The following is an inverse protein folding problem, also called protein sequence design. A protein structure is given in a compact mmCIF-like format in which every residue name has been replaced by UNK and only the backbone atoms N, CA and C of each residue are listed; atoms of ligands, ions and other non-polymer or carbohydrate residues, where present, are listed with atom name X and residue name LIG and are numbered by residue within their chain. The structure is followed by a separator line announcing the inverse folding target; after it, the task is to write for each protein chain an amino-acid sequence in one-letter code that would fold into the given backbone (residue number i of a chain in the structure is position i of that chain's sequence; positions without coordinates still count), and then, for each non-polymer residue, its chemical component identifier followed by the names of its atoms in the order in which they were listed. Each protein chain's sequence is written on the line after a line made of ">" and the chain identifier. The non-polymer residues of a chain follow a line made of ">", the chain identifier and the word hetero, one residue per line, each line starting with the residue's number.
data_IF_160086517091
#
_entry.id   IF_160086517091
#
_cell.length_a   1.000
_cell.length_b   1.000
_cell.length_c   1.000
_cell.angle_alpha   90.00
_cell.angle_beta   90.00
_cell.angle_gamma   90.00
#
_symmetry.space_group_name_H-M   'P 1'
#
loop_
_entity.id
_entity.type
_entity.pdbx_description
1 polymer ?
#
# COMPACT_ATOMS: atom_id res chain seq x y z
N UNK A 1 4.38 -18.54 -5.46
CA UNK A 1 5.17 -18.22 -6.89
C UNK A 1 6.20 -18.63 -6.49
N UNK A 2 7.03 -19.86 -7.21
CA UNK A 2 8.43 -19.69 -6.89
C UNK A 2 8.91 -19.30 -7.73
N UNK A 3 9.91 -17.62 -7.34
CA UNK A 3 10.23 -17.04 -8.41
C UNK A 3 11.75 -17.64 -8.18
N UNK A 4 12.58 -17.75 -9.53
CA UNK A 4 13.51 -18.35 -9.92
C UNK A 4 14.53 -17.30 -10.00
N UNK A 5 14.91 -16.51 -8.98
CA UNK A 5 15.70 -14.96 -8.51
C UNK A 5 17.38 -15.77 -9.18
N UNK A 6 17.89 -14.80 -10.05
CA UNK A 6 19.36 -14.71 -10.21
C UNK A 6 20.03 -13.88 -9.16
N UNK A 7 21.21 -13.89 -8.83
CA UNK A 7 22.37 -13.72 -8.18
C UNK A 7 21.71 -13.59 -6.31
N UNK A 8 21.13 -14.37 -6.02
CA UNK A 8 20.57 -14.25 -4.25
C UNK A 8 21.85 -14.65 -3.65
N UNK A 9 22.21 -15.92 -3.98
CA UNK A 9 23.50 -16.11 -2.90
C UNK A 9 24.57 -15.18 -3.14
N UNK A 10 24.97 -14.18 -3.81
CA UNK A 10 26.29 -13.86 -3.93
C UNK A 10 25.56 -11.91 -3.02
N UNK A 11 24.12 -12.09 -3.31
CA UNK A 11 23.45 -10.79 -2.54
C UNK A 11 23.79 -11.12 -1.37
N UNK A 12 23.11 -12.52 -0.59
CA UNK A 12 23.69 -12.67 0.71
C UNK A 12 24.23 -13.00 1.17
N UNK A 13 25.63 -13.34 0.69
CA UNK A 13 27.15 -13.54 1.33
C UNK A 13 27.60 -11.92 1.70
N UNK A 14 27.02 -11.02 0.28
CA UNK A 14 27.62 -9.54 0.75
C UNK A 14 27.10 -8.89 1.05
N UNK A 15 25.78 -8.84 1.67
CA UNK A 15 24.85 -8.52 2.68
C UNK A 15 25.46 -8.95 4.35
N UNK A 16 25.76 -10.05 4.74
CA UNK A 16 26.22 -10.57 5.44
C UNK A 16 27.57 -10.21 5.94
N UNK A 17 28.51 -9.92 4.82
CA UNK A 17 29.86 -9.24 5.24
C UNK A 17 29.52 -7.94 5.18
N UNK A 18 28.55 -7.09 4.41
CA UNK A 18 28.61 -5.60 4.91
C UNK A 18 28.00 -5.28 6.25
N UNK A 19 26.88 -6.53 6.55
CA UNK A 19 26.43 -6.38 8.38
C UNK A 19 27.31 -6.13 9.16
N UNK A 20 28.55 -7.58 9.12
CA UNK A 20 29.91 -7.23 10.09
C UNK A 20 30.78 -6.21 10.10
N UNK A 21 31.05 -5.87 8.55
CA UNK A 21 31.57 -4.78 8.24
C UNK A 21 31.00 -3.43 9.36
N UNK A 22 29.55 -3.39 9.60
CA UNK A 22 28.84 -2.67 10.10
C UNK A 22 28.96 -2.61 11.91
N UNK A 23 29.55 -3.54 12.55
CA UNK A 23 30.03 -4.24 13.90
C UNK A 23 28.99 -4.92 14.39
N UNK A 24 27.72 -5.57 13.66
CA UNK A 24 26.70 -6.39 14.07
C UNK A 24 27.44 -7.93 14.25
N UNK A 25 26.79 -8.50 15.32
CA UNK A 25 27.61 -9.88 15.51
C UNK A 25 26.88 -10.85 14.45
N UNK A 26 27.14 -11.92 14.52
CA UNK A 26 27.50 -12.59 13.61
C UNK A 26 25.79 -13.08 13.25
N UNK A 27 24.47 -13.41 14.44
CA UNK A 27 23.82 -14.16 14.25
C UNK A 27 22.93 -13.41 13.59
N UNK A 28 23.45 -11.35 14.49
CA UNK A 28 22.49 -10.00 13.85
C UNK A 28 22.65 -10.03 11.97
N UNK A 29 23.99 -10.27 12.45
CA UNK A 29 24.59 -9.92 10.53
C UNK A 29 23.70 -11.14 9.43
N UNK A 30 23.40 -11.92 10.18
CA UNK A 30 22.58 -12.98 8.98
C UNK A 30 21.05 -13.22 9.17
N UNK A 31 20.65 -12.62 10.08
CA UNK A 31 19.35 -12.07 10.58
C UNK A 31 18.83 -10.84 9.40
N UNK A 32 19.93 -10.04 9.75
CA UNK A 32 19.47 -8.58 9.06
C UNK A 32 19.80 -8.97 7.50
N UNK A 33 20.67 -9.93 6.96
CA UNK A 33 21.02 -10.43 5.69
C UNK A 33 19.66 -11.27 4.93
N UNK A 34 19.15 -12.06 5.77
CA UNK A 34 17.86 -12.52 5.25
C UNK A 34 16.34 -11.74 5.03
N UNK A 35 16.30 -10.74 5.87
CA UNK A 35 15.29 -9.44 5.47
C UNK A 35 15.47 -8.94 4.62
N UNK A 36 16.26 -8.50 4.44
CA UNK A 36 17.34 -7.96 3.41
C UNK A 36 16.81 -8.70 2.09
N UNK A 37 17.51 -9.66 1.92
CA UNK A 37 17.06 -10.69 1.00
C UNK A 37 15.55 -11.01 0.52
N UNK A 38 15.21 -11.24 1.44
CA UNK A 38 13.33 -11.41 1.47
C UNK A 38 12.89 -10.00 0.51
N UNK A 39 13.07 -8.82 1.13
CA UNK A 39 12.61 -7.92 -0.07
C UNK A 39 13.39 -8.06 -1.17
N UNK A 40 14.46 -8.50 -1.20
CA UNK A 40 15.45 -8.25 -2.66
C UNK A 40 14.56 -9.34 -3.46
N UNK A 41 14.16 -10.73 -3.54
CA UNK A 41 13.21 -11.85 -3.85
C UNK A 41 12.18 -11.11 -4.32
N UNK A 42 11.16 -10.40 -3.30
CA UNK A 42 9.71 -10.40 -3.28
C UNK A 42 9.55 -9.03 -4.40
N UNK A 43 10.40 -8.36 -4.60
CA UNK A 43 10.99 -7.14 -5.62
C UNK A 43 11.51 -7.36 -6.52
N UNK A 44 11.91 -8.38 -7.19
CA UNK A 44 12.90 -8.66 -8.31
C UNK A 44 12.58 -7.58 -9.46
N UNK A 45 13.64 -7.27 -10.43
CA UNK A 45 13.35 -6.43 -11.22
C UNK A 45 13.39 -7.66 -12.26
N UNK A 46 12.00 -7.05 -13.21
CA UNK A 46 12.03 -7.42 -14.50
C UNK A 46 12.48 -6.88 -15.47
N UNK A 47 13.89 -7.41 -16.15
CA UNK A 47 14.37 -6.82 -16.89
C UNK A 47 14.72 -7.37 -17.94
N UNK A 48 14.58 -7.43 -19.55
CA UNK A 48 14.83 -8.69 -20.18
C UNK A 48 13.90 -9.88 -20.27
N UNK A 49 14.75 -10.87 -21.17
CA UNK A 49 13.65 -12.13 -21.71
C UNK A 49 14.40 -13.26 -20.63
N UNK A 50 15.90 -12.84 -19.87
CA UNK A 50 16.55 -13.94 -19.00
C UNK A 50 15.75 -14.21 -17.83
N UNK A 51 16.88 -14.93 -17.03
CA UNK A 51 16.75 -15.08 -15.20
C UNK A 51 16.02 -13.75 -14.56
N UNK A 52 15.35 -13.53 -13.68
CA UNK A 52 14.70 -12.36 -13.00
C UNK A 52 16.19 -11.95 -12.00
N UNK A 53 16.88 -10.42 -11.81
CA UNK A 53 17.51 -10.57 -10.95
C UNK A 53 16.75 -10.18 -9.27
N UNK A 54 17.40 -10.58 -8.43
CA UNK A 54 16.70 -9.79 -7.21
C UNK A 54 17.18 -8.56 -7.29
N UNK A 55 16.70 -7.37 -6.70
CA UNK A 55 16.51 -6.36 -6.45
C UNK A 55 17.30 -5.71 -5.00
N UNK A 56 18.41 -5.44 -4.81
CA UNK A 56 18.66 -5.14 -3.60
C UNK A 56 18.51 -3.86 -3.34
N UNK A 57 17.51 -3.39 -4.31
CA UNK A 57 17.51 -1.40 -3.96
C UNK A 57 16.54 -1.12 -3.52
N UNK A 58 15.22 -2.63 -3.42
CA UNK A 58 14.23 -2.27 -2.73
C UNK A 58 13.59 -1.30 -1.83
N UNK A 59 14.43 -1.75 -0.39
CA UNK A 59 14.26 -1.00 0.24
C UNK A 59 15.06 0.57 0.37
N UNK A 60 15.84 0.94 -0.53
CA UNK A 60 16.57 2.26 -0.31
C UNK A 60 15.54 2.87 -1.01
N UNK A 61 15.03 2.32 -1.64
CA UNK A 61 13.88 3.12 -2.55
C UNK A 61 12.55 3.15 -1.88
N UNK A 62 12.03 2.52 -0.75
CA UNK A 62 10.81 2.62 -0.60
C UNK A 62 11.08 3.70 1.06
N UNK A 63 12.59 3.87 1.35
CA UNK A 63 12.71 4.73 2.20
C UNK A 63 12.81 5.79 1.93
N UNK A 64 13.23 6.00 0.74
CA UNK A 64 13.64 7.35 -0.40
C UNK A 64 12.17 7.96 -0.58
N UNK A 65 11.18 6.83 -0.68
CA UNK A 65 10.56 7.81 -1.47
C UNK A 65 9.01 7.73 -0.14
N UNK A 66 9.35 7.57 1.53
CA UNK A 66 8.39 7.98 2.64
C UNK A 66 7.99 9.39 2.09
N UNK A 67 9.02 10.47 2.04
CA UNK A 67 8.62 11.25 2.38
C UNK A 67 7.42 11.93 1.63
N UNK A 68 7.81 11.85 -0.04
CA UNK A 68 6.96 11.76 -1.04
C UNK A 68 5.83 11.11 -0.59
N UNK A 69 5.68 9.69 -0.37
CA UNK A 69 3.93 9.21 -0.30
C UNK A 69 3.71 10.36 0.84
N UNK A 70 4.36 10.53 2.04
CA UNK A 70 3.58 11.47 3.40
C UNK A 70 2.89 12.71 2.03
N UNK A 71 3.29 13.51 1.82
CA UNK A 71 3.03 14.97 1.30
C UNK A 71 2.26 14.63 -0.21
N UNK A 72 2.18 13.75 -0.94
CA UNK A 72 1.09 12.78 -1.93
C UNK A 72 -0.44 12.73 -1.00
N UNK A 73 -0.06 12.54 0.19
CA UNK A 73 -1.24 11.54 0.87
C UNK A 73 -1.89 12.90 1.73
N UNK A 74 -1.23 13.92 2.08
CA UNK A 74 -1.02 15.26 2.32
C UNK A 74 -2.07 16.11 1.54
N UNK A 75 -1.48 16.23 0.38
CA UNK A 75 -1.80 16.80 -0.76
C UNK A 75 -3.54 16.59 -0.98
N UNK A 76 -3.20 15.25 -1.74
CA UNK A 76 -4.61 14.41 -2.05
C UNK A 76 -5.67 15.14 -0.63
N UNK A 77 -5.46 14.83 0.53
CA UNK A 77 -6.51 15.21 1.95
C UNK A 77 -6.55 16.75 2.09
N UNK A 78 -5.64 17.57 1.55
CA UNK A 78 -6.27 18.79 1.41
C UNK A 78 -7.01 19.39 0.05
N UNK A 79 -6.97 18.74 -0.94
CA UNK A 79 -7.42 18.95 -2.03
C UNK A 79 -9.25 18.18 -2.02
N UNK A 80 -9.69 17.27 -0.97
CA UNK A 80 -10.27 16.76 -0.54
C UNK A 80 -11.38 18.09 0.39
N UNK A 81 -10.70 18.56 1.38
CA UNK A 81 -10.79 19.87 2.29
C UNK A 81 -11.29 20.90 1.94
N UNK A 82 -10.51 21.29 0.25
CA UNK A 82 -10.61 22.82 0.14
C UNK A 82 -12.27 22.67 -0.80
N UNK A 83 -12.47 21.34 -1.36
CA UNK A 83 -13.73 21.32 -2.12
C UNK A 83 -15.01 20.49 -1.13
N UNK A 84 -15.77 21.57 -1.04
CA UNK A 84 -16.88 21.28 -0.47
C UNK A 84 -17.95 20.00 -1.10
N UNK A 85 -17.77 19.88 -2.58
CA UNK A 85 -17.95 18.72 -3.03
C UNK A 85 -17.80 16.96 -2.95
N UNK A 86 -16.89 17.16 -2.12
CA UNK A 86 -16.55 16.16 -1.11
C UNK A 86 -17.59 15.47 -0.21
N UNK A 87 -17.82 16.45 0.48
CA UNK A 87 -18.63 16.36 1.84
C UNK A 87 -19.84 15.25 1.94
N UNK A 88 -20.65 15.19 0.71
CA UNK A 88 -21.91 14.42 0.48
C UNK A 88 -21.43 13.08 0.38
N UNK A 89 -20.06 12.49 -0.11
CA UNK A 89 -19.47 11.35 -0.32
C UNK A 89 -18.72 10.64 0.57
N UNK A 90 -18.51 11.25 1.76
CA UNK A 90 -17.88 11.50 2.94
C UNK A 90 -18.87 9.99 3.89
N UNK A 91 -17.72 9.06 3.72
CA UNK A 91 -18.68 7.69 4.65
C UNK A 91 -19.28 8.02 6.00
N UNK A 92 -20.03 7.41 6.98
CA UNK A 92 -20.20 7.36 8.22
C UNK A 92 -18.65 7.22 9.04
N UNK A 93 -18.09 6.09 8.87
CA UNK A 93 -17.09 5.63 9.33
C UNK A 93 -15.80 6.76 9.09
N UNK A 94 -16.12 7.65 8.00
CA UNK A 94 -14.91 8.38 7.51
C UNK A 94 -14.39 8.11 6.33
N UNK A 95 -13.87 9.18 5.34
CA UNK A 95 -12.94 8.89 4.37
C UNK A 95 -11.80 8.69 4.93
N UNK A 96 -11.11 7.62 4.05
CA UNK A 96 -9.39 7.70 4.07
C UNK A 96 -8.83 7.42 2.72
N UNK A 97 -8.33 8.27 2.49
CA UNK A 97 -6.87 8.89 1.25
C UNK A 97 -5.55 8.25 1.64
N UNK A 98 -5.38 6.75 1.01
CA UNK A 98 -3.52 6.09 1.56
C UNK A 98 -3.16 6.17 0.43
N UNK A 99 -2.28 5.90 0.29
CA UNK A 99 -0.41 5.23 -0.73
C UNK A 99 0.40 4.33 -0.07
N UNK A 100 0.23 3.49 -0.85
CA UNK A 100 2.06 2.58 -0.74
C UNK A 100 3.08 3.18 -1.40
N UNK A 101 3.76 2.58 -0.44
CA UNK A 101 5.49 2.84 -0.94
C UNK A 101 5.78 1.68 -2.33
N UNK A 102 6.27 2.06 -2.72
CA UNK A 102 6.88 1.33 -4.12
C UNK A 102 6.54 0.06 -4.52
N UNK A 103 7.57 -0.37 -3.32
CA UNK A 103 7.41 -2.00 -2.80
C UNK A 103 7.37 -2.02 -1.48
N UNK A 104 5.73 -2.08 -1.54
CA UNK A 104 4.92 -2.47 -0.32
C UNK A 104 4.59 -3.55 -0.54
N UNK A 105 4.76 -4.53 0.81
CA UNK A 105 4.40 -5.45 1.30
C UNK A 105 3.73 -5.71 2.43
N UNK A 106 3.57 -4.75 3.47
CA UNK A 106 2.72 -4.72 4.73
C UNK A 106 2.54 -3.80 4.51
N UNK A 107 1.13 -3.28 5.82
CA UNK A 107 0.62 -2.31 6.06
C UNK A 107 1.31 -1.42 6.28
N UNK A 108 2.39 -1.33 6.86
CA UNK A 108 3.03 -0.17 7.44
C UNK A 108 4.28 0.41 6.58
N UNK A 109 4.02 -0.14 4.97
CA UNK A 109 4.43 0.23 3.81
C UNK A 109 3.40 1.12 3.15
N UNK A 110 2.03 1.65 3.80
CA UNK A 110 1.01 2.32 3.24
C UNK A 110 0.78 3.51 4.39
N UNK A 111 0.55 4.50 3.78
CA UNK A 111 0.67 5.58 4.49
C UNK A 111 -1.08 6.04 4.41
N UNK A 112 -1.58 6.78 5.44
CA UNK A 112 -2.71 7.39 5.34
C UNK A 112 -3.17 8.32 6.37
N UNK A 113 -3.85 8.47 6.48
CA UNK A 113 -4.64 9.61 7.38
C UNK A 113 -5.07 9.34 8.43
N UNK A 114 -4.12 9.93 9.21
CA UNK A 114 -4.47 9.22 11.02
C UNK A 114 -6.01 10.07 11.26
N UNK A 115 -6.95 9.14 12.39
CA UNK A 115 -8.24 9.63 12.30
C UNK A 115 -8.90 9.51 11.67
N UNK A 116 -8.90 9.60 9.94
CA UNK A 116 -9.41 9.67 8.58
C UNK A 116 -10.26 11.66 8.22
N UNK A 117 -10.55 11.36 7.15
CA UNK A 117 -11.68 12.71 6.96
C UNK A 117 -12.88 12.67 7.25
N UNK A 118 -13.78 13.36 8.17
CA UNK A 118 -14.71 13.23 8.71
C UNK A 118 -15.24 14.34 7.68
N UNK A 119 -16.45 14.04 7.62
CA UNK A 119 -18.01 15.57 7.42
C UNK A 119 -17.67 16.54 9.06
N UNK A 120 -17.41 17.67 8.20
CA UNK A 120 -17.94 18.56 9.77
C UNK A 120 -18.75 20.01 9.17
N UNK A 121 -19.42 19.55 9.39
CA UNK A 121 -20.95 20.59 8.18
C UNK A 121 -21.37 20.40 6.99
N UNK A 122 -20.67 21.12 6.01
CA UNK A 122 -20.99 21.07 5.07
C UNK A 122 -19.32 20.68 3.94
N UNK A 123 -17.95 20.55 5.00
CA UNK A 123 -16.94 20.51 4.92
C UNK A 123 -16.32 19.26 5.30
N UNK A 124 -15.59 18.73 4.17
CA UNK A 124 -14.47 17.62 4.89
C UNK A 124 -13.43 18.09 5.58
N UNK A 125 -12.98 17.57 7.07
CA UNK A 125 -11.59 17.53 7.66
C UNK A 125 -10.95 16.56 7.78
N UNK A 126 -9.68 16.76 8.03
CA UNK A 126 -8.64 15.75 8.31
C UNK A 126 -8.70 15.76 9.83
N UNK A 127 -8.82 15.04 10.72
CA UNK A 127 -8.79 14.64 12.43
C UNK A 127 -6.99 14.38 12.61
N UNK A 128 -6.10 14.05 11.92
CA UNK A 128 -4.88 14.05 11.74
C UNK A 128 -3.97 14.27 10.39
N UNK A 129 -2.83 13.77 10.49
CA UNK A 129 -1.99 13.96 9.89
C UNK A 129 -1.44 12.62 9.13
N UNK A 130 -0.91 12.61 7.90
CA UNK A 130 -0.55 11.51 7.00
C UNK A 130 0.23 10.79 8.16
N UNK A 131 0.66 9.17 8.29
CA UNK A 131 0.88 8.67 8.81
C UNK A 131 1.04 7.20 8.30
N UNK A 132 2.04 6.06 8.16
CA UNK A 132 2.29 4.88 7.76
C UNK A 132 1.98 3.87 9.00
N UNK A 133 1.03 3.16 8.44
CA UNK A 133 0.67 1.87 9.08
C UNK A 133 -0.84 2.03 9.78
N UNK A 134 -1.37 2.81 9.63
CA UNK A 134 -2.70 3.18 10.34
C UNK A 134 -4.17 3.27 9.32
N UNK A 135 -3.93 2.61 8.62
CA UNK A 135 -5.01 1.66 7.88
C UNK A 135 -4.83 0.60 7.88
N UNK A 136 -5.52 -0.39 7.88
CA UNK A 136 -5.29 -1.66 8.02
C UNK A 136 -6.88 -2.20 6.52
N UNK A 137 -7.64 -1.62 6.40
CA UNK A 137 -8.87 -1.65 5.46
C UNK A 137 -8.31 -1.34 4.30
N UNK A 138 -8.37 -0.10 4.10
CA UNK A 138 -7.64 0.03 2.84
C UNK A 138 -6.39 -0.24 1.71
N UNK A 139 -5.21 -0.31 3.36
CA UNK A 139 -4.28 -0.48 3.08
C UNK A 139 -4.34 -2.53 2.29
N UNK A 140 -4.94 -3.12 2.78
CA UNK A 140 -5.18 -4.23 2.13
C UNK A 140 -5.85 -4.45 0.94
N UNK A 141 -6.40 -3.26 0.61
CA UNK A 141 -6.96 -3.38 -0.85
C UNK A 141 -5.72 -2.98 -1.88
N UNK A 142 -5.16 -1.90 -1.39
CA UNK A 142 -4.12 -1.75 -1.61
C UNK A 142 -2.84 -2.61 -2.26
N UNK A 143 -2.23 -3.42 -0.97
CA UNK A 143 -1.45 -4.35 -1.54
C UNK A 143 -2.38 -5.55 -2.60
N UNK A 144 -3.45 -5.86 -2.17
CA UNK A 144 -3.99 -6.99 -3.11
C UNK A 144 -3.66 -6.52 -4.51
N UNK A 145 -4.24 -5.25 -4.68
CA UNK A 145 -4.34 -4.56 -6.38
C UNK A 145 -3.13 -4.63 -6.71
N UNK A 146 -1.74 -4.27 -5.86
CA UNK A 146 -0.49 -4.50 -6.62
C UNK A 146 -0.11 -5.52 -6.49
N UNK A 147 -0.86 -6.65 -5.83
CA UNK A 147 0.24 -8.18 -6.78
C UNK A 147 -0.19 -8.25 -8.31
N UNK A 148 -1.46 -7.57 -8.61
CA UNK A 148 -1.63 -7.65 -10.17
C UNK A 148 -1.03 -6.57 -10.86
N UNK A 149 -1.45 -5.23 -10.47
CA UNK A 149 -1.14 -3.88 -10.82
C UNK A 149 0.31 -3.28 -10.02
N UNK A 150 1.41 -3.70 -9.51
CA UNK A 150 2.23 -2.67 -9.04
C UNK A 150 2.06 -0.89 -8.91
N UNK A 151 1.54 -0.62 -10.29
CA UNK A 151 1.05 1.05 -10.38
C UNK A 151 -0.04 1.53 -9.53
N UNK A 152 -0.91 0.31 -9.05
CA UNK A 152 -2.28 0.79 -8.47
C UNK A 152 -1.76 0.68 -6.57
N UNK A 153 -0.61 1.76 -6.36
CA UNK A 153 -0.32 2.23 -5.45
C UNK A 153 -1.55 3.04 -4.03
N UNK A 154 -2.40 3.61 -4.77
CA UNK A 154 -3.39 4.71 -4.17
C UNK A 154 -5.16 3.97 -4.12
N UNK A 155 -5.63 4.58 -2.90
CA UNK A 155 -6.87 4.13 -2.81
C UNK A 155 -7.72 5.36 -2.06
N UNK A 156 -8.96 5.32 -2.32
CA UNK A 156 -9.82 5.96 -1.05
C UNK A 156 -11.13 5.29 -1.23
N UNK A 157 -11.42 5.36 0.19
CA UNK A 157 -13.16 4.80 0.44
C UNK A 157 -14.09 6.12 0.43
N UNK A 158 -15.66 5.98 -0.06
CA UNK A 158 -16.51 6.69 -0.62
C UNK A 158 -17.52 6.11 0.23
N UNK A 159 -18.52 6.75 0.54
CA UNK A 159 -19.79 6.64 0.67
C UNK A 159 -20.54 6.13 -0.43
N UNK A 160 -21.14 4.79 -0.16
CA UNK A 160 -21.77 4.15 -1.63
C UNK A 160 -23.19 5.10 -1.82
N UNK A 161 -23.18 5.21 -3.20
CA UNK A 161 -24.04 6.13 -3.71
C UNK A 161 -24.26 5.24 -5.61
N UNK A 162 -25.69 5.36 -5.74
CA UNK A 162 -25.82 4.87 -7.06
C UNK A 162 -25.49 5.78 -8.18
N UNK A 163 -25.73 6.97 -8.08
CA UNK A 163 -25.36 8.23 -8.77
C UNK A 163 -23.74 8.12 -9.63
N UNK A 164 -23.30 8.13 -7.83
CA UNK A 164 -21.75 8.13 -8.10
C UNK A 164 -21.12 7.00 -9.29
N UNK A 165 -21.83 5.49 -8.83
CA UNK A 165 -21.44 4.81 -9.71
C UNK A 165 -21.92 4.80 -11.10
N UNK A 166 -22.57 5.12 -11.34
CA UNK A 166 -23.19 5.35 -12.55
C UNK A 166 -22.14 6.47 -13.40
N UNK A 167 -22.40 7.57 -12.71
CA UNK A 167 -21.10 8.50 -13.25
C UNK A 167 -19.69 7.51 -13.71
N UNK A 168 -19.54 6.63 -12.43
CA UNK A 168 -18.04 6.43 -13.07
C UNK A 168 -18.01 5.28 -14.48
N UNK A 169 -19.50 4.64 -14.60
CA UNK A 169 -19.27 3.96 -15.25
C UNK A 169 -19.59 4.69 -17.20
N UNK A 170 -20.68 6.17 -16.42
CA UNK A 170 -20.41 6.81 -17.81
C UNK A 170 -19.10 7.33 -18.48
N UNK A 171 -17.75 7.16 -17.13
CA UNK A 171 -16.67 7.77 -17.44
C UNK A 171 -15.46 6.87 -18.09
N UNK A 172 -16.51 6.12 -18.29
CA UNK A 172 -15.58 4.32 -18.90
C UNK A 172 -14.52 4.03 -18.05
N UNK A 173 -14.80 4.51 -16.57
CA UNK A 173 -13.49 3.41 -15.51
C UNK A 173 -14.69 1.77 -15.07
N UNK A 174 -13.37 1.42 -14.99
CA UNK A 174 -13.65 -0.51 -14.60
C UNK A 174 -14.83 0.20 -13.02
N UNK A 175 -15.90 -0.72 -13.16
CA UNK A 175 -16.88 -1.05 -11.76
C UNK A 175 -16.55 -2.51 -11.37
N UNK A 176 -16.70 -2.82 -10.59
CA UNK A 176 -16.41 -4.33 -9.88
C UNK A 176 -17.31 -4.05 -8.67
N UNK A 177 -18.44 -4.97 -8.72
CA UNK A 177 -19.27 -5.02 -7.57
C UNK A 177 -19.18 -6.84 -6.91
N UNK A 178 -19.80 -7.13 -5.95
CA UNK A 178 -19.97 -8.94 -5.30
C UNK A 178 -20.70 -8.07 -4.12
N UNK A 179 -22.04 -9.27 -3.96
CA UNK A 179 -22.50 -9.33 -2.60
C UNK A 179 -21.88 -10.16 -1.40
N UNK A 180 -21.88 -9.52 -0.79
CA UNK A 180 -21.65 -9.00 0.87
C UNK A 180 -22.55 -10.92 1.42
N UNK A 181 -23.48 -10.80 0.91
CA UNK A 181 -24.52 -11.64 1.36
C UNK A 181 -24.07 -13.22 0.99
N UNK A 182 -23.30 -13.32 -0.62
CA UNK A 182 -22.93 -14.35 -0.79
C UNK A 182 -21.33 -14.87 -0.57
N UNK A 183 -20.68 -14.07 0.74
CA UNK A 183 -18.95 -14.42 0.53
C UNK A 183 -19.50 -15.77 1.82
N UNK A 184 -18.87 -16.87 1.48
CA UNK A 184 -18.45 -18.14 2.20
C UNK A 184 -18.52 -17.77 3.57
N UNK A 185 -18.99 -18.34 4.77
CA UNK A 185 -18.96 -18.50 6.18
C UNK A 185 -17.13 -17.89 6.78
N UNK A 186 -16.59 -18.65 6.58
CA UNK A 186 -15.01 -18.18 7.24
C UNK A 186 -14.49 -17.15 6.44
N UNK A 187 -14.97 -16.41 5.41
CA UNK A 187 -14.59 -15.15 4.64
C UNK A 187 -15.41 -14.01 5.98
N UNK A 188 -16.74 -14.70 5.83
CA UNK A 188 -17.68 -13.43 6.80
C UNK A 188 -16.91 -13.62 8.14
N UNK A 189 -16.58 -14.48 8.67
CA UNK A 189 -15.67 -14.61 10.30
C UNK A 189 -14.29 -13.90 10.21
N UNK A 190 -13.79 -13.33 8.80
CA UNK A 190 -12.27 -12.94 8.89
C UNK A 190 -12.87 -11.22 9.27
N UNK A 191 -12.09 -10.32 9.98
CA UNK A 191 -12.06 -8.89 9.86
C UNK A 191 -12.14 -8.03 8.24
N UNK A 192 -12.92 -7.47 8.60
CA UNK A 192 -13.18 -7.10 6.85
C UNK A 192 -13.62 -7.93 5.77
N UNK A 193 -14.27 -9.43 6.10
CA UNK A 193 -14.77 -9.85 4.56
C UNK A 193 -13.92 -9.84 3.74
N UNK A 194 -14.62 -9.97 2.53
CA UNK A 194 -14.22 -10.19 1.18
C UNK A 194 -13.16 -8.88 0.48
N UNK A 195 -12.60 -8.59 0.49
CA UNK A 195 -11.65 -7.61 -0.10
C UNK A 195 -11.47 -7.93 -1.74
#
# INVERSE_FOLDING_TARGET
>A
VEIEAHGGGCAFSAAIAAYIALDHGMVEAVTKAEEFMQNAITFVLRVGKGRVPVNPMASLFNEAEKYRVLEDVSAATKMVEDHSEFSPFIAEVGMQVAMALPYASTKWHVAAMEGRIVKSGERARAVGCGKFGVSDHVARIILTSMKYDPSKRAALNLRYDQELVEAFKKLGRLVSSFDRRLEPPEVKAMEGGTL
#
